data_IF_473614056573
#
_entry.id   IF_473614056573
#
_cell.length_a   1.000
_cell.length_b   1.000
_cell.length_c   1.000
_cell.angle_alpha   90.00
_cell.angle_beta   90.00
_cell.angle_gamma   90.00
#
_symmetry.space_group_name_H-M   'P 1'
#
loop_
_entity.id
_entity.type
_entity.pdbx_description
1 polymer ?
#
# COMPACT_ATOMS: atom_id res chain seq x y z
N UNK A 1 36.17 43.78 30.07
CA UNK A 1 35.80 43.40 28.96
C UNK A 1 34.73 42.75 29.36
N UNK A 2 33.75 43.23 29.26
CA UNK A 2 31.97 42.46 29.75
C UNK A 2 31.87 41.44 28.85
N UNK A 3 31.67 40.20 29.21
CA UNK A 3 31.23 39.09 28.72
C UNK A 3 29.79 39.49 28.55
N UNK A 4 29.31 39.87 27.37
CA UNK A 4 28.03 39.20 26.59
C UNK A 4 27.72 38.29 26.81
N UNK A 5 26.72 37.65 27.85
CA UNK A 5 26.14 35.87 28.15
C UNK A 5 25.50 36.08 26.88
N UNK A 6 25.61 34.82 26.06
CA UNK A 6 24.96 34.57 24.75
C UNK A 6 23.39 33.79 25.31
N UNK A 7 22.33 35.13 25.32
CA UNK A 7 20.95 34.36 26.00
C UNK A 7 20.74 32.85 24.66
N UNK A 8 20.91 31.86 25.19
CA UNK A 8 20.49 30.77 24.03
C UNK A 8 18.85 30.67 24.01
N UNK A 9 17.68 30.87 23.26
CA UNK A 9 16.21 30.78 23.27
C UNK A 9 16.05 29.40 24.10
N UNK A 10 15.21 29.30 24.78
CA UNK A 10 14.45 27.98 25.26
C UNK A 10 13.95 27.20 24.20
N UNK A 11 13.72 25.97 24.51
CA UNK A 11 12.91 25.08 23.55
C UNK A 11 11.38 25.91 23.37
N UNK A 12 10.73 26.03 23.97
CA UNK A 12 9.36 27.06 23.42
C UNK A 12 9.32 28.25 22.73
N UNK A 13 10.45 28.78 23.07
CA UNK A 13 10.65 29.96 22.25
C UNK A 13 11.40 29.40 20.62
N UNK A 14 12.06 28.46 20.27
CA UNK A 14 12.21 27.42 18.97
C UNK A 14 11.04 26.93 18.23
N UNK A 15 10.25 26.65 19.08
CA UNK A 15 9.19 25.88 18.80
C UNK A 15 8.01 26.85 18.19
N UNK A 16 7.97 28.25 18.97
CA UNK A 16 7.37 29.23 18.51
C UNK A 16 7.78 29.78 17.48
N UNK A 17 8.83 30.29 17.32
CA UNK A 17 9.68 30.41 15.79
C UNK A 17 9.28 29.94 15.08
N UNK A 18 9.74 28.62 14.72
CA UNK A 18 9.39 27.95 13.67
C UNK A 18 8.22 27.53 13.43
N UNK A 19 7.55 27.38 14.25
CA UNK A 19 5.48 27.70 13.76
C UNK A 19 5.30 29.18 13.10
N UNK A 20 5.63 30.21 13.43
CA UNK A 20 5.57 31.09 12.93
C UNK A 20 5.93 31.62 11.77
N UNK A 21 7.17 30.80 11.33
CA UNK A 21 7.76 30.50 10.24
C UNK A 21 6.85 29.42 9.42
N UNK A 22 6.28 28.88 9.76
CA UNK A 22 5.62 27.54 8.95
C UNK A 22 4.23 28.35 8.67
N UNK A 23 3.72 29.36 9.26
CA UNK A 23 2.54 30.17 8.85
C UNK A 23 2.55 30.69 8.02
N UNK A 24 3.96 31.82 8.22
CA UNK A 24 3.77 33.39 7.22
C UNK A 24 4.16 31.96 5.46
N UNK A 25 4.83 30.86 5.64
CA UNK A 25 5.20 30.12 4.71
C UNK A 25 4.49 29.82 3.83
N UNK A 26 3.34 29.00 4.43
CA UNK A 26 2.01 28.43 3.87
C UNK A 26 0.94 29.43 2.92
N UNK A 27 1.26 30.52 3.54
CA UNK A 27 0.70 31.46 2.89
C UNK A 27 1.31 31.88 1.43
N UNK A 28 2.61 32.07 1.79
CA UNK A 28 3.35 32.21 0.25
C UNK A 28 3.38 30.78 -0.54
N UNK A 29 2.79 29.57 -0.16
CA UNK A 29 3.20 28.57 -0.70
C UNK A 29 2.56 28.24 -1.85
N UNK A 30 1.52 29.18 -1.69
CA UNK A 30 -0.17 28.83 -2.83
C UNK A 30 0.35 30.09 -4.26
N UNK A 31 1.81 30.35 -4.59
CA UNK A 31 2.40 30.91 -5.78
C UNK A 31 2.65 29.71 -6.27
N UNK A 32 2.11 29.42 -7.82
CA UNK A 32 2.29 28.15 -8.79
C UNK A 32 3.77 27.23 -8.58
N UNK A 33 4.60 28.03 -8.78
CA UNK A 33 5.71 27.42 -8.66
C UNK A 33 6.26 26.55 -7.36
N UNK A 34 6.17 27.55 -6.31
CA UNK A 34 6.19 26.95 -4.84
C UNK A 34 5.79 25.96 -4.22
N UNK A 35 3.93 25.87 -4.66
CA UNK A 35 3.27 24.75 -4.76
C UNK A 35 3.61 23.36 -5.27
N UNK A 36 4.07 23.24 -6.56
CA UNK A 36 4.35 22.38 -6.95
C UNK A 36 6.08 21.72 -6.17
N UNK A 37 6.51 22.60 -6.15
CA UNK A 37 8.12 22.37 -5.09
C UNK A 37 7.97 21.98 -3.98
N UNK A 38 6.88 22.13 -3.39
CA UNK A 38 6.24 21.69 -2.00
C UNK A 38 5.93 20.28 -3.03
N UNK A 39 4.90 20.20 -3.69
CA UNK A 39 4.51 18.92 -4.08
C UNK A 39 5.24 17.75 -4.19
N UNK A 40 6.68 18.08 -5.07
CA UNK A 40 7.85 17.67 -5.14
C UNK A 40 8.90 17.35 -3.93
N UNK A 41 8.71 18.31 -3.32
CA UNK A 41 9.25 17.42 -1.47
C UNK A 41 8.46 16.49 -0.69
N UNK A 42 6.59 16.86 -1.12
CA UNK A 42 5.85 15.79 -0.32
C UNK A 42 6.02 14.34 -1.06
N UNK A 43 6.12 13.63 -2.12
CA UNK A 43 6.36 12.95 -3.03
C UNK A 43 7.99 11.81 -2.55
N UNK A 44 8.62 13.22 -1.71
CA UNK A 44 9.89 12.21 -1.50
C UNK A 44 9.60 11.80 0.18
N UNK A 45 8.91 12.74 0.92
CA UNK A 45 8.45 12.65 2.28
C UNK A 45 7.42 13.12 2.71
N UNK A 46 6.60 12.11 1.73
CA UNK A 46 4.94 11.50 1.79
C UNK A 46 4.83 10.77 3.42
N UNK A 47 5.48 10.13 4.47
CA UNK A 47 5.63 9.65 5.59
C UNK A 47 5.91 10.94 6.65
N UNK A 48 6.54 11.99 5.96
CA UNK A 48 6.02 13.03 7.37
C UNK A 48 4.98 13.72 7.54
N UNK A 49 4.87 14.50 8.88
CA UNK A 49 3.97 14.77 9.11
C UNK A 49 3.75 16.37 8.09
N UNK A 50 2.91 17.36 7.90
CA UNK A 50 2.48 18.49 7.24
C UNK A 50 3.47 19.07 7.24
N UNK A 51 4.10 19.73 8.67
CA UNK A 51 4.36 20.63 9.29
C UNK A 51 6.17 20.69 8.87
N UNK A 52 6.20 18.98 9.49
CA UNK A 52 7.41 18.68 8.34
C UNK A 52 8.33 18.84 7.50
N UNK A 53 7.19 18.25 5.91
CA UNK A 53 6.95 18.65 5.08
C UNK A 53 7.51 19.59 4.58
N UNK A 54 6.81 20.44 5.11
CA UNK A 54 6.50 21.63 5.00
C UNK A 54 8.15 22.52 5.15
N UNK A 55 8.62 22.24 6.47
CA UNK A 55 9.57 22.83 6.98
C UNK A 55 10.69 22.44 5.97
N UNK A 56 10.96 20.87 5.39
CA UNK A 56 12.10 20.21 4.91
C UNK A 56 11.95 21.24 3.58
N UNK A 57 10.87 21.40 2.72
CA UNK A 57 10.31 21.86 1.49
C UNK A 57 11.10 23.89 1.22
N UNK A 58 10.64 24.19 2.48
CA UNK A 58 11.26 25.63 2.96
C UNK A 58 12.57 25.75 2.88
N UNK A 59 13.36 24.86 3.50
CA UNK A 59 14.53 24.90 4.56
C UNK A 59 15.76 24.70 2.74
N UNK A 60 15.51 23.06 2.83
CA UNK A 60 16.07 22.56 1.79
C UNK A 60 14.67 21.58 0.75
N UNK A 61 14.55 22.69 -0.37
CA UNK A 61 13.77 22.31 -1.60
C UNK A 61 14.33 21.36 -2.29
N UNK A 62 15.53 20.49 -2.66
CA UNK A 62 16.31 19.94 -3.11
C UNK A 62 16.43 18.26 -2.27
N UNK A 63 16.23 18.63 -0.92
CA UNK A 63 16.60 17.08 -0.49
C UNK A 63 15.59 15.95 -0.46
N UNK A 64 16.77 14.91 -0.60
CA UNK A 64 16.00 13.29 -0.82
C UNK A 64 15.88 12.57 -0.17
N UNK A 65 16.60 12.37 0.94
CA UNK A 65 16.60 11.20 2.26
C UNK A 65 17.20 12.43 3.31
N UNK A 66 16.30 12.66 4.20
CA UNK A 66 16.91 13.20 5.72
C UNK A 66 16.99 12.28 6.82
N UNK A 67 18.26 12.50 7.52
CA UNK A 67 18.18 11.94 9.15
C UNK A 67 18.67 12.47 10.14
N UNK A 68 18.83 12.51 11.23
CA UNK A 68 19.23 13.05 12.04
C UNK A 68 21.13 12.59 12.26
N UNK A 69 21.92 13.51 12.67
CA UNK A 69 23.47 13.13 12.68
C UNK A 69 23.68 11.67 13.28
N UNK A 70 23.28 11.38 14.16
CA UNK A 70 23.37 9.78 14.60
C UNK A 70 22.79 9.05 14.12
N UNK A 71 21.54 8.94 13.47
CA UNK A 71 21.56 8.03 12.39
C UNK A 71 22.27 7.89 11.32
N UNK A 72 22.45 9.12 10.96
CA UNK A 72 23.68 8.85 9.39
C UNK A 72 24.59 7.70 10.20
N UNK A 73 25.20 8.21 11.29
CA UNK A 73 26.64 7.12 11.89
C UNK A 73 26.13 6.31 12.00
N UNK A 74 25.28 5.84 12.74
CA UNK A 74 24.91 4.19 13.29
C UNK A 74 24.41 3.77 12.01
N UNK A 75 23.30 3.95 11.93
CA UNK A 75 22.40 3.25 11.31
C UNK A 75 22.70 3.10 9.17
N UNK A 76 23.32 4.46 8.95
CA UNK A 76 23.63 4.84 7.21
C UNK A 76 25.20 4.51 7.24
N UNK A 77 25.81 4.47 8.19
CA UNK A 77 27.32 4.61 7.74
C UNK A 77 28.27 5.52 7.40
N UNK A 78 27.64 6.94 7.20
CA UNK A 78 27.35 7.85 6.89
C UNK A 78 28.15 8.96 7.76
N UNK A 79 28.49 9.74 7.12
CA UNK A 79 28.87 11.27 8.20
C UNK A 79 28.19 12.45 7.71
N UNK A 80 27.86 13.40 8.89
CA UNK A 80 27.31 14.49 8.11
C UNK A 80 28.63 15.55 8.03
N UNK A 81 29.01 16.19 7.12
CA UNK A 81 30.25 16.87 6.59
C UNK A 81 30.18 18.51 7.05
N UNK A 82 31.51 18.64 7.82
CA UNK A 82 31.67 19.93 8.44
C UNK A 82 31.33 21.31 7.53
N UNK A 83 30.35 21.89 8.74
CA UNK A 83 29.81 23.40 8.30
C UNK A 83 28.41 23.07 7.53
N UNK A 84 28.23 21.99 7.97
CA UNK A 84 26.64 21.62 7.06
C UNK A 84 25.35 22.32 7.91
N UNK A 85 24.61 23.33 7.75
CA UNK A 85 23.52 23.59 8.35
C UNK A 85 22.45 22.23 8.59
N UNK A 86 21.86 22.20 9.38
CA UNK A 86 20.97 21.43 9.61
C UNK A 86 19.58 21.21 9.53
N UNK A 87 18.08 21.05 8.88
CA UNK A 87 16.98 21.00 8.25
C UNK A 87 16.65 21.21 9.96
N UNK A 88 15.81 22.27 10.39
CA UNK A 88 14.96 21.86 11.70
C UNK A 88 13.68 21.75 11.13
N UNK A 89 13.58 20.56 12.11
CA UNK A 89 11.96 19.86 12.19
C UNK A 89 11.80 19.70 13.59
N UNK A 90 10.05 19.69 13.81
CA UNK A 90 9.64 19.58 15.12
C UNK A 90 9.68 17.71 15.03
N UNK A 91 10.33 17.28 16.39
CA UNK A 91 10.04 15.81 16.43
C UNK A 91 9.30 16.01 17.85
N UNK A 92 8.29 14.72 18.37
CA UNK A 92 7.36 14.39 19.24
C UNK A 92 8.52 14.45 20.49
N UNK A 93 7.87 14.69 21.38
CA UNK A 93 8.04 14.66 22.74
C UNK A 93 7.66 14.43 23.61
N UNK A 94 6.68 13.46 23.99
CA UNK A 94 5.37 13.88 24.81
C UNK A 94 5.68 12.79 26.24
N UNK A 95 4.97 13.99 27.52
CA UNK A 95 5.18 14.09 28.52
C UNK A 95 4.23 13.79 29.83
N UNK A 96 4.41 12.87 30.63
CA UNK A 96 3.39 12.35 31.52
C UNK A 96 3.00 13.49 32.02
N UNK A 97 1.95 13.95 32.77
CA UNK A 97 1.13 15.34 33.57
C UNK A 97 0.20 14.25 34.62
N UNK A 98 0.44 14.31 35.64
CA UNK A 98 -0.95 14.04 37.07
C UNK A 98 -1.85 15.17 36.51
N UNK A 99 -2.63 15.09 36.35
CA UNK A 99 -4.12 15.87 36.28
C UNK A 99 -5.45 15.28 36.92
N UNK A 100 -5.99 16.08 37.48
CA UNK A 100 -7.24 15.93 38.48
C UNK A 100 -7.96 15.67 37.18
N UNK A 101 -9.05 14.39 37.08
CA UNK A 101 -10.07 14.28 35.55
C UNK A 101 -11.52 13.52 36.77
N UNK A 102 -12.31 13.74 36.59
CA UNK A 102 -13.38 13.13 36.70
C UNK A 102 -13.65 11.75 36.77
N UNK A 103 -13.97 11.18 37.70
CA UNK A 103 -13.99 9.60 37.90
C UNK A 103 -15.02 9.40 37.33
N UNK A 104 -15.09 8.05 36.48
CA UNK A 104 -15.86 7.65 35.83
C UNK A 104 -15.90 5.93 36.65
N UNK A 105 -17.47 5.29 36.17
CA UNK A 105 -17.55 4.04 36.93
C UNK A 105 -17.15 2.91 35.18
N UNK A 106 -16.35 2.21 35.83
CA UNK A 106 -15.38 1.36 34.96
C UNK A 106 -16.39 0.64 34.05
N UNK A 107 -17.64 0.31 34.36
CA UNK A 107 -18.57 -0.61 33.96
C UNK A 107 -19.63 0.62 32.91
N UNK A 108 -20.21 1.39 33.36
CA UNK A 108 -21.19 2.46 32.77
C UNK A 108 -20.76 3.35 31.96
N UNK A 109 -19.49 3.75 32.29
CA UNK A 109 -18.69 5.43 31.78
C UNK A 109 -19.47 6.51 32.45
N UNK A 110 -19.78 6.35 33.62
CA UNK A 110 -21.02 7.54 33.76
C UNK A 110 -20.11 8.19 35.07
N UNK A 111 -20.20 9.84 35.40
CA UNK A 111 -18.77 10.54 35.85
C UNK A 111 -19.95 9.93 37.59
N UNK A 112 -18.93 9.44 37.99
CA UNK A 112 -19.39 9.53 39.08
C UNK A 112 -19.32 10.43 40.55
N UNK A 113 -20.57 10.77 40.99
CA UNK A 113 -20.83 12.24 41.63
C UNK A 113 -20.55 11.75 43.79
N UNK A 114 -19.95 12.76 44.07
CA UNK A 114 -20.03 13.17 45.38
C UNK A 114 -21.33 13.21 46.46
N UNK A 115 -21.12 13.20 47.19
CA UNK A 115 -22.52 13.87 48.02
C UNK A 115 -23.40 15.02 47.79
N UNK A 116 -22.60 15.53 47.87
CA UNK A 116 -22.52 17.28 47.36
C UNK A 116 -22.98 17.81 45.86
N UNK A 117 -23.14 16.47 44.99
CA UNK A 117 -23.59 16.54 44.21
C UNK A 117 -22.08 16.73 42.92
N UNK A 118 -21.36 17.32 43.36
CA UNK A 118 -20.18 17.41 42.66
C UNK A 118 -18.95 16.05 41.68
N UNK A 119 -18.79 16.30 40.82
CA UNK A 119 -17.78 14.96 40.47
C UNK A 119 -16.78 15.00 41.28
N UNK A 120 -16.66 13.17 41.22
CA UNK A 120 -15.50 13.07 42.03
C UNK A 120 -14.21 13.10 41.24
N UNK A 121 -13.17 13.55 42.20
CA UNK A 121 -12.09 13.59 40.94
C UNK A 121 -11.06 12.71 41.20
N UNK A 122 -10.37 12.23 40.37
CA UNK A 122 -9.09 11.04 40.61
C UNK A 122 -7.92 11.37 39.55
N UNK A 123 -6.80 11.46 40.08
CA UNK A 123 -5.58 11.90 39.92
C UNK A 123 -4.88 10.60 38.75
N UNK A 124 -5.28 11.24 37.31
CA UNK A 124 -4.80 10.51 36.43
C UNK A 124 -3.44 10.66 35.60
N UNK A 125 -2.25 10.01 34.95
CA UNK A 125 -1.06 10.17 34.43
C UNK A 125 -1.54 10.43 33.15
N UNK A 126 -1.56 11.81 32.63
CA UNK A 126 -1.85 11.61 31.18
C UNK A 126 -1.26 12.27 30.54
N UNK A 127 -0.71 11.55 29.03
CA UNK A 127 0.04 12.23 28.69
C UNK A 127 -0.20 13.19 27.24
N UNK A 128 0.76 14.18 28.10
CA UNK A 128 0.44 15.60 27.64
C UNK A 128 0.93 15.73 25.93
N UNK A 129 0.85 16.19 24.61
CA UNK A 129 1.53 16.08 23.55
C UNK A 129 2.76 17.43 24.27
N UNK A 130 3.78 17.11 23.71
CA UNK A 130 4.64 18.45 23.63
C UNK A 130 5.96 18.09 22.27
N UNK A 131 6.71 19.26 21.94
CA UNK A 131 7.45 18.77 20.63
C UNK A 131 8.64 19.80 20.93
N UNK A 132 9.72 18.91 20.26
CA UNK A 132 10.89 19.96 20.12
C UNK A 132 11.39 20.31 19.01
N UNK A 133 12.51 20.93 18.59
CA UNK A 133 13.12 21.37 17.40
C UNK A 133 14.21 20.82 17.09
N UNK A 134 14.97 20.01 16.62
CA UNK A 134 15.63 18.63 16.31
C UNK A 134 16.40 18.89 15.07
N UNK A 135 17.69 18.76 14.74
CA UNK A 135 18.08 19.07 13.26
C UNK A 135 18.32 17.57 12.35
N UNK A 136 18.13 17.07 11.37
CA UNK A 136 18.05 16.81 10.45
C UNK A 136 18.80 16.91 8.84
N UNK A 137 19.50 16.25 8.64
CA UNK A 137 20.69 16.70 7.79
C UNK A 137 19.69 15.86 6.27
N UNK A 138 19.96 16.08 4.75
CA UNK A 138 20.32 15.34 4.14
C UNK A 138 21.28 14.85 3.54
N UNK A 139 20.77 13.62 2.34
CA UNK A 139 22.07 12.70 2.39
C UNK A 139 23.07 13.26 1.43
N UNK A 140 22.76 14.25 0.83
CA UNK A 140 23.70 15.65 0.24
C UNK A 140 24.75 16.35 1.15
N UNK A 141 24.15 16.36 2.13
CA UNK A 141 25.04 17.02 3.35
C UNK A 141 25.68 15.85 3.97
N UNK A 142 26.19 14.84 3.54
CA UNK A 142 26.76 13.43 4.08
C UNK A 142 28.00 13.02 3.12
N UNK A 143 28.94 12.27 3.52
CA UNK A 143 29.76 11.72 3.01
C UNK A 143 29.79 10.39 3.88
N UNK A 144 30.36 9.30 3.62
CA UNK A 144 30.19 8.12 3.42
C UNK A 144 29.90 6.64 2.39
N UNK A 145 29.32 5.38 2.44
CA UNK A 145 29.06 4.58 2.05
C UNK A 145 27.65 5.16 1.38
N UNK A 146 27.75 4.04 0.07
CA UNK A 146 26.44 4.28 -1.08
C UNK A 146 25.43 3.61 -0.25
N UNK A 147 24.02 4.76 -0.15
CA UNK A 147 22.79 4.13 0.40
C UNK A 147 22.57 2.73 -0.27
N UNK A 148 22.35 1.70 -0.21
CA UNK A 148 21.14 0.93 -0.55
C UNK A 148 20.18 1.81 -1.70
N UNK A 149 19.88 1.08 -2.85
CA UNK A 149 19.23 1.75 -3.46
C UNK A 149 17.49 1.02 -2.99
N UNK A 150 17.04 1.44 -2.46
CA UNK A 150 15.72 1.79 -1.94
C UNK A 150 15.19 1.35 -3.41
N UNK A 151 14.69 0.10 -3.73
CA UNK A 151 14.23 0.44 -4.89
C UNK A 151 12.80 0.67 -5.50
N UNK A 152 12.62 2.00 -5.69
CA UNK A 152 11.67 2.15 -6.01
C UNK A 152 12.20 2.62 -7.33
N UNK A 153 11.61 1.06 -8.19
CA UNK A 153 11.91 1.14 -9.91
C UNK A 153 11.27 2.38 -10.47
N UNK A 154 12.00 3.36 -10.86
CA UNK A 154 11.50 4.54 -11.58
C UNK A 154 11.05 3.50 -13.27
N UNK A 155 10.05 4.28 -13.32
CA UNK A 155 9.21 2.83 -14.42
C UNK A 155 9.93 3.45 -15.83
N UNK A 156 11.07 2.69 -15.65
CA UNK A 156 12.11 3.14 -17.08
C UNK A 156 11.01 2.59 -18.58
N UNK A 157 9.97 2.21 -18.36
CA UNK A 157 9.07 2.38 -19.94
C UNK A 157 9.13 0.93 -20.55
N UNK A 158 9.85 -0.25 -19.61
CA UNK A 158 9.63 -1.37 -20.18
C UNK A 158 7.71 -2.12 -19.64
N UNK A 159 7.63 -2.44 -20.54
CA UNK A 159 6.04 -3.01 -20.82
C UNK A 159 5.50 -4.16 -19.64
N UNK A 160 6.38 -5.07 -19.13
CA UNK A 160 6.37 -5.77 -17.96
C UNK A 160 6.46 -5.26 -16.85
N UNK A 161 6.95 -3.77 -16.35
CA UNK A 161 7.13 -3.01 -15.48
C UNK A 161 5.84 -2.08 -15.37
N UNK A 162 5.35 -1.52 -16.41
CA UNK A 162 3.73 -1.18 -16.92
C UNK A 162 2.94 -1.89 -16.15
N UNK A 163 3.11 -3.20 -16.87
CA UNK A 163 1.59 -4.26 -16.12
C UNK A 163 1.64 -4.53 -14.58
N UNK A 164 2.84 -4.91 -14.24
CA UNK A 164 2.46 -5.09 -13.03
C UNK A 164 2.40 -3.78 -12.31
N UNK A 165 3.02 -2.57 -12.25
CA UNK A 165 2.45 -1.56 -11.76
C UNK A 165 1.02 -0.83 -11.94
N UNK A 166 0.41 -1.30 -13.12
CA UNK A 166 -0.96 -1.24 -13.31
C UNK A 166 -1.41 -2.08 -12.05
N UNK A 167 -1.52 -3.12 -12.13
CA UNK A 167 -1.87 -4.29 -11.65
C UNK A 167 -2.01 -3.83 -9.84
N UNK A 168 -0.70 -3.79 -9.26
CA UNK A 168 -0.61 -3.13 -8.22
C UNK A 168 -1.43 -1.89 -7.69
N UNK A 169 -1.57 -1.03 -8.89
CA UNK A 169 -2.94 0.37 -8.68
C UNK A 169 -4.28 -0.46 -8.51
N UNK A 170 -4.16 -1.26 -9.55
CA UNK A 170 -5.84 -1.54 -9.20
C UNK A 170 -5.84 -2.46 -8.25
N UNK A 171 -4.98 -2.89 -7.80
CA UNK A 171 -5.09 -4.18 -6.28
C UNK A 171 -5.55 -2.76 -5.20
N UNK A 172 -4.65 -1.71 -5.39
CA UNK A 172 -4.61 -0.59 -4.27
C UNK A 172 -5.57 0.11 -4.38
N UNK A 173 -6.58 0.05 -5.54
CA UNK A 173 -7.80 0.83 -5.73
C UNK A 173 -8.78 0.13 -4.59
N UNK A 174 -10.06 0.81 -4.25
CA UNK A 174 -11.01 0.25 -3.55
C UNK A 174 -12.31 0.13 -3.87
N UNK A 175 -12.35 0.32 -5.32
CA UNK A 175 -13.40 0.26 -6.50
C UNK A 175 -12.45 -0.32 -7.97
N UNK A 176 -13.64 -1.16 -8.74
CA UNK A 176 -12.86 -1.81 -9.97
C UNK A 176 -12.40 -0.45 -11.03
N UNK A 177 -11.18 -0.71 -11.94
CA UNK A 177 -11.09 -0.05 -12.73
C UNK A 177 -11.34 -0.70 -14.23
N UNK A 178 -12.04 -0.07 -15.22
CA UNK A 178 -12.34 -0.60 -16.38
C UNK A 178 -11.67 0.32 -17.66
N UNK A 179 -11.88 -0.34 -18.43
CA UNK A 179 -11.61 0.43 -20.10
C UNK A 179 -12.88 0.36 -20.32
N UNK A 180 -12.96 1.79 -21.58
CA UNK A 180 -14.25 1.86 -21.93
C UNK A 180 -13.93 3.00 -22.82
N UNK A 181 -14.69 3.06 -24.22
CA UNK A 181 -15.03 4.27 -25.21
C UNK A 181 -15.72 5.45 -24.21
N UNK A 182 -14.92 6.61 -23.87
CA UNK A 182 -15.48 7.69 -23.21
C UNK A 182 -15.73 8.90 -24.37
N UNK A 183 -16.70 9.06 -24.59
CA UNK A 183 -16.99 10.34 -25.70
C UNK A 183 -17.12 11.66 -24.69
N UNK A 184 -16.67 12.79 -25.91
CA UNK A 184 -16.63 13.60 -24.73
C UNK A 184 -14.78 14.70 -24.57
N UNK A 185 -13.89 13.53 -25.30
CA UNK A 185 -12.62 13.87 -25.03
C UNK A 185 -12.31 13.78 -23.56
N UNK A 186 -13.33 13.21 -22.42
CA UNK A 186 -12.27 13.06 -21.05
C UNK A 186 -11.71 11.57 -21.26
N UNK A 187 -10.42 12.04 -19.94
CA UNK A 187 -9.31 10.38 -20.38
C UNK A 187 -10.41 9.44 -19.56
N UNK A 188 -10.83 10.05 -18.15
CA UNK A 188 -11.52 8.93 -17.40
C UNK A 188 -12.67 9.25 -16.43
N UNK A 189 -13.26 9.00 -15.50
CA UNK A 189 -14.13 9.82 -14.65
C UNK A 189 -14.23 8.39 -13.57
N UNK A 190 -14.53 8.76 -12.25
CA UNK A 190 -15.09 8.45 -11.37
C UNK A 190 -16.84 8.47 -11.43
N UNK A 191 -17.34 7.10 -11.48
CA UNK A 191 -18.19 7.01 -11.60
C UNK A 191 -19.45 6.32 -9.82
N UNK A 192 -19.49 8.11 -9.52
CA UNK A 192 -19.99 7.65 -7.77
C UNK A 192 -21.15 7.00 -7.45
N UNK A 193 -22.12 6.40 -8.92
CA UNK A 193 -23.42 5.65 -8.71
C UNK A 193 -23.01 3.87 -8.58
N UNK A 194 -22.08 3.51 -9.62
CA UNK A 194 -21.72 2.54 -9.88
C UNK A 194 -20.55 2.26 -8.97
N UNK A 195 -20.12 3.25 -8.16
CA UNK A 195 -18.72 2.67 -7.49
C UNK A 195 -17.42 2.23 -8.33
N UNK A 196 -17.10 2.59 -9.26
CA UNK A 196 -16.03 2.22 -10.63
C UNK A 196 -15.40 3.18 -11.23
N UNK A 197 -14.21 3.17 -11.31
CA UNK A 197 -13.64 4.14 -12.45
C UNK A 197 -13.25 3.44 -13.36
N UNK A 198 -13.52 4.52 -14.66
CA UNK A 198 -13.51 3.99 -16.18
C UNK A 198 -12.53 5.31 -16.80
N UNK A 199 -11.37 4.79 -17.74
CA UNK A 199 -10.30 4.76 -18.28
C UNK A 199 -10.47 4.66 -19.83
N UNK A 200 -10.66 6.08 -20.54
CA UNK A 200 -10.86 5.59 -21.79
C UNK A 200 -9.49 4.65 -22.62
N UNK A 201 -9.66 3.85 -23.16
CA UNK A 201 -9.24 2.77 -24.08
C UNK A 201 -8.13 3.52 -25.20
N UNK A 202 -7.28 2.87 -25.49
CA UNK A 202 -5.96 3.39 -26.53
C UNK A 202 -5.15 4.23 -26.25
N UNK A 203 -5.28 4.96 -25.06
CA UNK A 203 -4.34 5.79 -24.21
C UNK A 203 -2.69 5.36 -24.05
N UNK A 204 -1.34 6.11 -24.44
CA UNK A 204 -0.38 5.57 -23.49
C UNK A 204 -0.26 5.17 -22.85
N UNK A 205 0.72 4.49 -22.10
CA UNK A 205 0.89 3.52 -20.90
C UNK A 205 0.79 4.55 -19.81
N UNK A 206 2.01 5.76 -20.03
CA UNK A 206 1.99 6.70 -18.72
C UNK A 206 0.64 7.68 -18.60
N UNK A 207 0.02 7.78 -19.65
CA UNK A 207 -1.96 8.47 -19.72
C UNK A 207 -2.41 7.74 -18.81
N UNK A 208 -2.58 6.79 -19.40
CA UNK A 208 -3.70 5.84 -18.47
C UNK A 208 -3.04 5.53 -16.83
N UNK A 209 -1.74 5.68 -16.37
CA UNK A 209 -1.13 5.37 -15.14
C UNK A 209 -1.86 6.83 -14.55
N UNK A 210 -1.36 7.47 -15.49
CA UNK A 210 -1.88 8.94 -14.64
C UNK A 210 -3.15 9.58 -14.40
N UNK A 211 -4.08 9.36 -15.69
CA UNK A 211 -5.17 8.77 -15.63
C UNK A 211 -6.20 8.30 -14.26
N UNK A 212 -5.56 6.74 -13.73
CA UNK A 212 -5.92 5.99 -13.04
C UNK A 212 -5.79 6.43 -11.85
N UNK A 213 -4.67 7.19 -11.47
CA UNK A 213 -4.06 7.66 -10.06
C UNK A 213 -4.65 8.71 -9.61
N UNK A 214 -5.21 9.87 -10.83
CA UNK A 214 -6.54 11.31 -10.92
C UNK A 214 -7.76 10.40 -10.16
N UNK A 215 -8.15 9.59 -10.81
CA UNK A 215 -9.29 8.85 -10.48
C UNK A 215 -9.22 8.40 -9.36
N UNK A 216 -8.67 7.41 -8.37
CA UNK A 216 -7.97 7.06 -7.77
C UNK A 216 -7.98 7.83 -6.38
N UNK A 217 -7.71 9.50 -6.37
CA UNK A 217 -7.71 10.54 -5.69
C UNK A 217 -8.71 10.86 -5.93
N UNK A 218 -9.94 11.36 -6.35
CA UNK A 218 -11.38 11.51 -6.47
C UNK A 218 -12.39 10.53 -5.90
N UNK A 219 -12.05 9.03 -6.13
CA UNK A 219 -12.62 8.41 -5.36
C UNK A 219 -12.19 8.61 -3.57
N UNK A 220 -11.03 8.22 -3.57
CA UNK A 220 -10.41 8.60 -2.12
C UNK A 220 -10.87 10.19 -0.67
N UNK A 221 -10.70 11.11 -2.01
CA UNK A 221 -11.06 12.44 -1.78
C UNK A 221 -12.49 12.53 -1.54
N UNK A 222 -13.05 11.96 -2.54
CA UNK A 222 -14.53 13.08 -2.89
C UNK A 222 -15.63 12.23 -2.76
N UNK A 223 -15.45 10.69 -2.76
CA UNK A 223 -16.25 9.67 -2.53
C UNK A 223 -17.80 10.02 -1.62
N UNK A 224 -18.67 9.83 -1.96
CA UNK A 224 -19.94 10.18 -0.85
C UNK A 224 -20.88 8.93 -0.59
N UNK A 225 -20.34 8.67 0.90
CA UNK A 225 -20.89 7.66 1.45
C UNK A 225 -22.50 7.89 1.12
N UNK A 226 -23.06 6.91 0.71
CA UNK A 226 -24.94 6.98 0.09
C UNK A 226 -25.42 6.97 1.52
N UNK A 227 -25.04 6.64 2.75
CA UNK A 227 -25.70 6.18 4.18
C UNK A 227 -25.32 7.28 5.14
N UNK A 228 -23.91 8.18 5.00
CA UNK A 228 -24.18 9.13 5.29
C UNK A 228 -24.81 10.60 5.34
N UNK A 229 -25.42 11.10 6.62
CA UNK A 229 -26.36 12.18 6.38
C UNK A 229 -25.91 13.31 6.07
N UNK A 230 -25.93 13.86 4.90
CA UNK A 230 -25.10 15.15 4.38
C UNK A 230 -25.19 16.17 6.08
N UNK A 231 -24.50 16.80 6.40
CA UNK A 231 -24.14 17.63 7.23
C UNK A 231 -24.30 19.23 6.51
N UNK A 232 -25.66 20.05 6.87
CA UNK A 232 -25.69 20.93 5.96
C UNK A 232 -24.75 22.32 6.70
N UNK A 233 -24.01 21.62 7.73
CA UNK A 233 -23.09 23.05 8.03
C UNK A 233 -21.83 22.50 7.12
N UNK A 234 -21.10 21.19 6.30
CA UNK A 234 -20.14 21.34 5.70
C UNK A 234 -20.55 21.55 4.89
N UNK A 235 -18.69 22.31 4.42
CA UNK A 235 -18.78 23.11 3.49
C UNK A 235 -18.79 22.43 2.18
N UNK A 236 -19.61 22.69 1.08
CA UNK A 236 -19.76 22.50 -0.50
C UNK A 236 -18.96 22.75 -0.85
N UNK A 237 -18.15 22.14 -1.39
CA UNK A 237 -16.54 22.05 -2.24
C UNK A 237 -16.95 22.23 -3.89
N UNK A 238 -16.27 23.19 -4.21
CA UNK A 238 -16.75 23.74 -5.67
C UNK A 238 -15.98 22.69 -6.21
N UNK A 239 -16.30 22.19 -7.44
CA UNK A 239 -15.61 21.39 -8.22
C UNK A 239 -14.06 21.81 -8.54
N UNK A 240 -13.98 23.07 -8.68
CA UNK A 240 -12.90 23.24 -8.69
C UNK A 240 -11.46 23.10 -7.58
N UNK A 241 -12.17 22.97 -6.62
CA UNK A 241 -12.00 22.31 -5.16
C UNK A 241 -10.92 21.08 -5.09
N UNK A 242 -12.20 20.36 -6.05
CA UNK A 242 -12.15 18.73 -6.33
C UNK A 242 -10.96 18.54 -7.10
N UNK A 243 -11.29 19.37 -7.78
CA UNK A 243 -10.08 19.16 -8.97
C UNK A 243 -8.50 19.68 -8.90
N UNK A 244 -8.25 20.85 -7.48
CA UNK A 244 -7.31 20.95 -7.01
C UNK A 244 -6.64 19.91 -6.27
N UNK A 245 -7.72 19.61 -5.17
CA UNK A 245 -6.87 18.26 -4.51
C UNK A 245 -6.21 16.78 -5.43
N UNK A 246 -7.07 16.71 -6.25
CA UNK A 246 -7.33 15.15 -6.28
C UNK A 246 -5.87 15.36 -7.75
N UNK A 247 -5.59 16.57 -8.01
CA UNK A 247 -5.05 16.81 -8.96
C UNK A 247 -3.35 17.20 -8.63
N UNK A 248 -3.77 17.52 -7.39
CA UNK A 248 -2.32 17.79 -6.61
C UNK A 248 -2.05 16.34 -5.96
N UNK A 249 -2.88 15.50 -5.18
CA UNK A 249 -2.55 13.99 -5.07
C UNK A 249 -1.70 12.99 -6.17
N UNK A 250 -2.66 12.98 -7.24
CA UNK A 250 -2.47 12.67 -8.62
C UNK A 250 -0.86 13.04 -8.69
N UNK A 251 -0.22 14.31 -8.58
CA UNK A 251 0.85 14.45 -9.19
C UNK A 251 2.10 14.07 -8.16
N UNK A 252 1.85 13.98 -6.85
CA UNK A 252 2.53 13.62 -5.59
C UNK A 252 3.12 12.07 -5.86
N UNK A 253 1.97 11.52 -6.23
CA UNK A 253 1.80 10.15 -6.42
C UNK A 253 2.79 9.90 -7.81
N UNK A 254 2.30 10.53 -8.43
CA UNK A 254 2.98 10.53 -10.22
C UNK A 254 4.52 10.84 -9.85
N UNK A 255 4.90 11.66 -9.19
CA UNK A 255 6.71 12.17 -8.83
C UNK A 255 7.27 11.18 -8.13
N UNK A 256 6.48 10.35 -7.11
CA UNK A 256 6.93 9.32 -6.34
C UNK A 256 7.81 8.28 -7.13
N UNK A 257 7.01 7.92 -8.37
CA UNK A 257 7.07 6.62 -9.27
C UNK A 257 8.05 7.51 -10.09
N UNK A 258 8.43 8.44 -11.03
CA UNK A 258 8.99 8.57 -11.71
C UNK A 258 8.29 8.85 -12.42
N UNK A 259 7.21 8.73 -12.67
CA UNK A 259 6.23 9.48 -13.84
C UNK A 259 6.20 10.64 -14.27
N UNK A 260 6.61 10.72 -15.46
CA UNK A 260 6.35 12.28 -15.76
C UNK A 260 5.16 13.11 -15.47
N UNK A 261 5.11 14.55 -15.17
CA UNK A 261 4.38 15.10 -14.77
C UNK A 261 4.29 16.70 -15.29
N UNK A 262 5.19 16.94 -16.32
CA UNK A 262 5.64 17.86 -17.62
C UNK A 262 3.95 18.58 -17.63
N UNK A 263 2.74 17.41 -18.21
CA UNK A 263 1.51 18.40 -18.21
C UNK A 263 0.82 19.02 -17.74
N UNK A 264 1.33 18.63 -15.84
CA UNK A 264 0.77 19.10 -14.60
C UNK A 264 0.73 20.79 -14.67
N UNK A 265 -0.27 21.97 -14.20
CA UNK A 265 -0.27 23.10 -14.09
C UNK A 265 -0.97 23.89 -13.36
N UNK A 266 -0.03 24.38 -12.29
CA UNK A 266 -0.66 25.08 -10.52
C UNK A 266 -1.10 25.91 -11.13
N UNK A 267 -1.35 26.52 -11.89
CA UNK A 267 -1.45 28.05 -12.07
C UNK A 267 -2.86 28.52 -11.33
N UNK A 268 -3.77 27.60 -11.53
CA UNK A 268 -5.09 28.31 -10.58
C UNK A 268 -4.81 28.08 -9.75
N UNK A 269 -3.53 27.39 -8.78
CA UNK A 269 -3.58 27.21 -7.04
C UNK A 269 -4.11 28.54 -7.17
N UNK A 270 -3.50 29.82 -6.82
CA UNK A 270 -3.49 30.82 -6.46
C UNK A 270 -4.88 31.73 -6.24
N UNK A 271 -5.57 31.10 -7.37
CA UNK A 271 -7.42 31.92 -7.41
C UNK A 271 -7.71 30.50 -6.42
N UNK A 272 -7.45 29.66 -6.21
CA UNK A 272 -8.24 28.69 -5.49
C UNK A 272 -7.78 29.25 -4.54
N UNK A 273 -6.75 29.41 -3.58
CA UNK A 273 -6.47 29.96 -2.27
C UNK A 273 -6.98 31.38 -1.88
N UNK A 274 -7.16 31.92 -2.73
CA UNK A 274 -7.84 33.30 -2.38
C UNK A 274 -8.90 33.45 -1.59
N UNK A 275 -8.88 34.17 -0.76
CA UNK A 275 -10.05 34.39 0.16
C UNK A 275 -10.27 33.44 1.16
N UNK A 276 -9.16 32.24 1.47
CA UNK A 276 -9.29 30.99 2.30
C UNK A 276 -8.50 31.67 3.84
N UNK A 277 -8.93 30.67 4.93
CA UNK A 277 -8.44 31.28 5.93
C UNK A 277 -6.66 30.40 5.73
N UNK A 278 -5.66 30.86 7.09
CA UNK A 278 -4.72 29.72 7.16
C UNK A 278 -5.19 28.52 7.82
N UNK A 279 -6.03 28.34 8.65
CA UNK A 279 -6.43 26.84 9.09
C UNK A 279 -7.27 25.95 7.86
N UNK A 280 -7.91 26.71 7.21
CA UNK A 280 -8.45 26.18 5.99
C UNK A 280 -7.57 25.17 5.03
N UNK A 281 -6.45 26.25 4.51
CA UNK A 281 -5.72 25.58 3.37
C UNK A 281 -5.04 24.97 4.36
N UNK A 282 -4.17 24.66 5.69
CA UNK A 282 -3.75 23.71 6.15
C UNK A 282 -4.57 22.36 6.11
N UNK A 283 -5.93 22.39 6.31
CA UNK A 283 -6.78 21.28 6.02
C UNK A 283 -6.90 20.75 5.28
N UNK A 284 -6.70 21.07 4.23
CA UNK A 284 -6.84 20.79 2.38
C UNK A 284 -4.93 20.18 2.20
N UNK A 285 -4.21 20.72 2.59
CA UNK A 285 -2.58 20.33 2.29
C UNK A 285 -2.43 19.06 3.25
N UNK A 286 -3.18 19.06 4.29
CA UNK A 286 -2.90 17.78 5.26
C UNK A 286 -4.10 16.47 4.56
N UNK A 287 -4.88 16.72 3.71
CA UNK A 287 -6.10 15.34 3.42
C UNK A 287 -5.44 15.41 2.37
N UNK A 288 -5.05 16.50 1.31
CA UNK A 288 -4.13 15.87 0.47
C UNK A 288 -2.42 14.72 0.59
N UNK A 289 -1.51 15.46 1.47
CA UNK A 289 -0.65 14.74 1.93
C UNK A 289 -1.04 13.25 2.48
N UNK A 290 -2.32 12.80 3.76
CA UNK A 290 -2.27 11.89 4.11
C UNK A 290 -3.09 10.77 2.61
N UNK A 291 -4.05 11.32 1.76
CA UNK A 291 -4.73 10.77 0.58
C UNK A 291 -2.98 9.85 -0.67
N UNK A 292 -2.21 11.22 -0.63
CA UNK A 292 -0.86 10.48 -1.46
C UNK A 292 -0.34 9.58 -0.56
N UNK A 293 0.10 9.96 0.43
CA UNK A 293 0.88 8.68 1.97
C UNK A 293 0.14 7.35 1.73
N UNK A 294 -1.27 7.03 1.89
CA UNK A 294 -2.04 6.16 2.03
C UNK A 294 -2.04 5.53 0.19
N UNK A 295 -1.91 6.19 -0.65
CA UNK A 295 -1.83 5.67 -2.17
C UNK A 295 -0.22 4.84 -1.96
N UNK A 296 0.64 5.85 -1.90
CA UNK A 296 1.76 5.16 -2.46
C UNK A 296 2.32 3.94 -1.38
N UNK A 297 1.88 4.14 0.11
CA UNK A 297 2.00 2.55 0.71
C UNK A 297 0.98 1.74 -0.15
N UNK A 298 -0.04 1.34 -0.06
CA UNK A 298 -1.03 0.90 -0.59
C UNK A 298 -0.40 -0.04 -2.13
N UNK A 299 -0.29 0.91 -2.80
CA UNK A 299 0.71 1.00 -3.99
C UNK A 299 1.99 -0.19 -3.62
N UNK A 300 2.66 0.14 -2.95
CA UNK A 300 4.20 -0.16 -2.48
C UNK A 300 3.89 -1.52 -2.14
N UNK A 301 2.48 -1.87 -0.95
CA UNK A 301 3.23 -3.03 -0.46
C UNK A 301 2.52 -4.18 -1.89
N UNK A 302 1.44 -4.33 -2.30
CA UNK A 302 0.67 -4.63 -4.03
C UNK A 302 2.12 -4.76 -4.48
N UNK A 303 2.89 -3.70 -5.38
CA UNK A 303 4.01 -3.83 -5.94
C UNK A 303 5.24 -4.63 -5.57
N UNK A 304 5.42 -4.13 -4.07
CA UNK A 304 6.26 -5.67 -3.79
C UNK A 304 5.97 -6.73 -3.52
N UNK A 305 4.89 -7.18 -3.71
CA UNK A 305 4.02 -8.21 -3.47
C UNK A 305 4.30 -9.23 -5.15
N UNK A 306 3.64 -8.40 -6.26
CA UNK A 306 3.73 -8.53 -7.29
C UNK A 306 5.09 -9.22 -7.36
N UNK A 307 6.08 -8.18 -7.84
CA UNK A 307 7.44 -8.15 -8.01
C UNK A 307 7.97 -9.30 -7.44
N UNK A 308 7.87 -9.59 -5.75
CA UNK A 308 8.03 -11.27 -5.09
C UNK A 308 7.88 -12.55 -6.11
N UNK A 309 6.17 -12.18 -6.27
CA UNK A 309 5.82 -13.50 -7.66
C UNK A 309 6.65 -13.20 -8.91
N UNK A 310 6.51 -12.14 -9.36
CA UNK A 310 7.20 -12.16 -10.55
C UNK A 310 8.82 -13.25 -10.71
N UNK A 311 9.31 -12.57 -10.28
CA UNK A 311 10.85 -12.78 -9.54
C UNK A 311 11.53 -14.56 -9.14
N UNK A 312 10.31 -14.80 -8.50
CA UNK A 312 9.63 -16.36 -7.97
C UNK A 312 9.15 -16.90 -9.21
N UNK A 313 8.71 -16.90 -10.19
CA UNK A 313 8.06 -17.78 -11.26
C UNK A 313 9.02 -17.44 -12.33
N UNK A 314 10.26 -16.21 -12.44
CA UNK A 314 11.08 -16.30 -13.56
C UNK A 314 12.50 -16.57 -13.37
N UNK A 315 13.12 -17.24 -11.64
CA UNK A 315 13.82 -17.74 -11.77
C UNK A 315 14.35 -18.65 -12.53
N UNK A 316 15.72 -18.54 -12.85
CA UNK A 316 16.61 -19.42 -13.52
C UNK A 316 17.63 -20.06 -12.70
N UNK A 317 18.18 -21.77 -12.98
CA UNK A 317 19.18 -22.39 -12.18
C UNK A 317 20.31 -21.56 -11.72
N UNK A 318 21.12 -20.55 -12.88
CA UNK A 318 21.81 -19.88 -12.62
C UNK A 318 21.81 -18.24 -11.62
N UNK A 319 20.70 -18.07 -11.38
CA UNK A 319 20.04 -16.78 -10.94
C UNK A 319 20.07 -17.33 -9.20
N UNK A 320 19.56 -18.53 -9.14
CA UNK A 320 19.08 -19.43 -7.78
C UNK A 320 20.98 -19.57 -7.67
N UNK A 321 21.99 -19.64 -8.09
CA UNK A 321 23.37 -20.22 -7.80
C UNK A 321 23.61 -19.01 -7.39
N UNK A 322 23.84 -17.71 -8.22
CA UNK A 322 24.69 -16.58 -7.95
C UNK A 322 23.34 -15.47 -6.88
N UNK A 323 22.57 -15.81 -5.94
CA UNK A 323 22.35 -15.38 -4.81
C UNK A 323 23.18 -15.61 -3.68
N UNK A 324 23.97 -14.74 -3.33
CA UNK A 324 24.72 -14.62 -2.30
C UNK A 324 23.96 -14.02 -0.66
N UNK A 325 24.29 -15.16 -0.25
CA UNK A 325 23.78 -14.91 1.52
C UNK A 325 24.75 -14.02 1.78
N UNK A 326 24.05 -12.44 2.01
CA UNK A 326 25.12 -11.70 2.48
C UNK A 326 24.88 -10.75 3.81
N UNK A 327 23.44 -11.49 4.37
CA UNK A 327 23.00 -11.32 5.77
C UNK A 327 22.10 -11.92 6.45
N UNK A 328 21.90 -12.32 7.89
CA UNK A 328 20.45 -13.00 8.23
C UNK A 328 19.29 -12.59 7.61
N UNK A 329 19.19 -11.48 7.39
CA UNK A 329 17.75 -10.70 6.99
C UNK A 329 17.52 -11.15 5.13
N UNK A 330 18.62 -11.73 4.53
CA UNK A 330 18.13 -12.36 3.44
C UNK A 330 17.93 -13.78 3.41
N UNK A 331 18.44 -14.65 4.56
CA UNK A 331 18.64 -15.83 4.63
C UNK A 331 17.42 -16.43 4.34
N UNK A 332 15.87 -15.87 4.57
CA UNK A 332 14.32 -16.14 4.50
C UNK A 332 14.21 -16.26 2.80
N UNK A 333 14.33 -15.08 2.52
CA UNK A 333 14.09 -14.64 0.88
C UNK A 333 14.44 -15.64 -0.39
N UNK A 334 16.42 -16.01 -0.11
CA UNK A 334 17.02 -17.03 -0.75
C UNK A 334 16.62 -18.42 -0.92
N UNK A 335 16.20 -19.09 0.68
CA UNK A 335 15.71 -19.68 0.99
C UNK A 335 14.36 -20.08 0.03
N UNK A 336 13.19 -19.28 0.35
CA UNK A 336 11.57 -19.59 -0.33
C UNK A 336 12.32 -19.28 -2.22
N UNK A 337 12.75 -18.84 -2.46
CA UNK A 337 13.42 -18.40 -3.52
C UNK A 337 13.97 -19.87 -3.86
N UNK A 338 14.71 -20.60 -3.66
CA UNK A 338 15.16 -21.62 -3.78
C UNK A 338 13.91 -23.08 -3.83
N UNK A 339 13.32 -22.83 -2.89
CA UNK A 339 12.17 -23.76 -2.76
C UNK A 339 11.25 -23.75 -4.00
N UNK A 340 11.41 -22.27 -4.27
CA UNK A 340 10.39 -22.03 -5.44
C UNK A 340 10.90 -22.56 -6.80
N UNK A 341 11.95 -22.42 -6.82
CA UNK A 341 12.86 -23.22 -8.21
C UNK A 341 12.52 -24.27 -8.50
N UNK A 342 12.87 -25.37 -6.92
CA UNK A 342 13.03 -26.60 -7.20
C UNK A 342 10.96 -27.15 -7.68
N UNK A 343 10.23 -26.61 -6.59
CA UNK A 343 8.75 -26.48 -7.03
C UNK A 343 8.32 -26.53 -8.44
N UNK A 344 8.69 -25.24 -9.27
CA UNK A 344 8.44 -25.04 -10.63
C UNK A 344 9.44 -26.03 -11.50
N UNK A 345 10.36 -26.33 -10.89
CA UNK A 345 11.12 -27.30 -11.94
C UNK A 345 10.19 -28.95 -11.88
N UNK A 346 9.82 -29.19 -10.93
CA UNK A 346 8.94 -30.62 -10.61
C UNK A 346 7.83 -30.20 -11.40
N UNK A 347 6.97 -28.91 -11.50
CA UNK A 347 5.71 -28.73 -12.30
C UNK A 347 5.81 -28.60 -13.90
N UNK A 348 7.21 -28.53 -14.43
CA UNK A 348 7.31 -28.37 -15.37
C UNK A 348 7.75 -30.01 -16.33
N UNK A 349 8.14 -30.56 -15.25
CA UNK A 349 9.12 -32.28 -15.84
C UNK A 349 7.69 -32.58 -16.38
N UNK A 350 7.92 -33.09 -17.71
CA UNK A 350 7.02 -34.04 -18.75
C UNK A 350 7.12 -35.34 -18.49
N UNK A 351 7.74 -36.09 -17.97
CA UNK A 351 8.55 -37.73 -17.34
C UNK A 351 8.57 -38.02 -16.06
N UNK A 352 8.60 -39.16 -16.06
CA UNK A 352 8.87 -39.81 -14.37
C UNK A 352 9.92 -39.18 -13.89
N UNK A 353 11.31 -39.70 -15.34
CA UNK A 353 12.29 -39.94 -14.88
C UNK A 353 13.14 -37.98 -15.09
N UNK A 354 12.52 -36.88 -15.78
CA UNK A 354 12.50 -35.56 -15.86
C UNK A 354 12.56 -35.55 -13.96
N UNK A 355 11.16 -35.80 -13.26
CA UNK A 355 10.99 -35.52 -11.97
C UNK A 355 12.23 -35.87 -10.70
N UNK A 356 12.44 -37.01 -11.52
CA UNK A 356 13.97 -37.66 -10.75
C UNK A 356 14.97 -37.19 -10.83
N UNK A 357 15.25 -36.58 -11.88
CA UNK A 357 16.66 -35.71 -11.89
C UNK A 357 15.98 -34.16 -11.22
N UNK A 358 15.16 -33.72 -11.37
CA UNK A 358 14.82 -32.54 -10.42
C UNK A 358 15.11 -32.72 -9.09
N UNK A 359 14.89 -33.69 -8.29
CA UNK A 359 14.23 -34.08 -6.98
C UNK A 359 15.86 -34.72 -7.05
N UNK A 360 16.53 -35.48 -7.21
CA UNK A 360 18.21 -35.62 -7.35
C UNK A 360 19.16 -34.31 -6.86
N UNK A 361 18.47 -33.03 -8.38
CA UNK A 361 19.12 -32.35 -7.89
C UNK A 361 18.90 -31.79 -7.16
N UNK A 362 17.55 -31.49 -6.35
CA UNK A 362 17.28 -30.50 -5.12
C UNK A 362 17.71 -31.59 -3.98
N UNK A 363 18.02 -32.61 -3.98
CA UNK A 363 18.61 -33.61 -2.48
C UNK A 363 20.12 -33.44 -2.68
N UNK A 364 21.05 -33.07 -3.57
CA UNK A 364 22.14 -32.37 -4.04
C UNK A 364 22.82 -31.11 -3.28
N UNK A 365 21.85 -30.31 -3.17
CA UNK A 365 22.09 -28.74 -2.70
C UNK A 365 22.03 -29.42 -1.13
N UNK A 366 22.99 -29.95 -0.71
CA UNK A 366 23.38 -29.65 0.94
C UNK A 366 23.12 -28.51 1.17
N UNK A 367 22.50 -28.28 2.25
CA UNK A 367 22.77 -27.33 3.13
C UNK A 367 21.88 -25.85 2.41
N UNK A 368 20.34 -26.05 1.76
CA UNK A 368 19.64 -25.09 1.65
C UNK A 368 18.68 -24.04 3.19
N UNK A 369 19.28 -24.83 3.93
CA UNK A 369 18.49 -24.21 5.41
C UNK A 369 17.39 -24.07 5.17
N UNK A 370 16.54 -25.08 4.43
CA UNK A 370 15.51 -24.81 4.48
C UNK A 370 14.67 -25.83 5.83
N UNK A 371 13.02 -24.92 6.11
CA UNK A 371 12.79 -25.72 7.39
C UNK A 371 12.08 -26.83 6.31
N UNK A 372 12.08 -28.62 8.20
CA UNK A 372 11.11 -29.18 7.99
C UNK A 372 9.83 -29.27 6.90
N UNK A 373 9.23 -28.19 7.44
CA UNK A 373 7.75 -27.86 6.63
C UNK A 373 8.05 -27.00 5.35
N UNK A 374 8.99 -26.58 4.79
CA UNK A 374 9.11 -26.11 3.38
C UNK A 374 10.47 -27.39 2.96
N UNK A 375 11.02 -28.08 3.60
CA UNK A 375 11.00 -29.35 2.64
C UNK A 375 9.85 -30.36 2.49
N UNK A 376 9.03 -30.63 3.37
CA UNK A 376 7.71 -31.11 3.01
C UNK A 376 6.81 -30.76 2.24
N UNK A 377 6.65 -29.27 2.16
CA UNK A 377 6.04 -28.54 0.54
C UNK A 377 6.28 -29.16 -0.67
N UNK A 378 8.00 -29.23 -1.12
CA UNK A 378 8.25 -29.77 -2.15
C UNK A 378 7.66 -31.08 -2.33
N UNK A 379 8.00 -32.13 -1.34
CA UNK A 379 7.99 -33.31 -1.53
C UNK A 379 6.10 -33.91 -1.52
N UNK A 380 5.83 -32.55 -1.05
CA UNK A 380 4.24 -32.87 -1.28
C UNK A 380 3.90 -32.74 -3.10
N UNK A 381 4.29 -31.88 -3.67
CA UNK A 381 4.90 -31.68 -4.91
C UNK A 381 5.52 -32.14 -6.03
N UNK A 382 6.27 -32.77 -5.70
CA UNK A 382 6.36 -33.65 -6.35
C UNK A 382 5.82 -35.42 -6.51
N UNK A 383 5.15 -35.72 -5.30
CA UNK A 383 4.25 -37.15 -5.02
C UNK A 383 3.38 -36.66 -6.12
N UNK A 384 2.64 -35.38 -5.93
CA UNK A 384 1.30 -34.97 -6.80
C UNK A 384 1.29 -35.18 -8.40
N UNK A 385 2.93 -34.70 -8.63
CA UNK A 385 3.52 -34.77 -9.96
C UNK A 385 3.61 -35.54 -10.92
N UNK A 386 4.19 -36.90 -9.73
CA UNK A 386 4.36 -38.73 -9.92
C UNK A 386 3.37 -39.19 -9.84
N UNK A 387 2.44 -39.15 -9.33
CA UNK A 387 0.60 -39.42 -9.05
C UNK A 387 0.30 -39.12 -10.26
N UNK A 388 0.17 -38.02 -11.25
CA UNK A 388 -0.11 -37.67 -12.59
C UNK A 388 0.45 -38.32 -13.83
N UNK A 389 1.89 -38.54 -13.45
CA UNK A 389 2.73 -39.17 -14.72
C UNK A 389 2.97 -40.72 -14.79
N UNK A 390 2.07 -41.35 -13.56
CA UNK A 390 2.38 -42.62 -13.59
C UNK A 390 0.92 -43.10 -14.55
N UNK A 391 1.33 -43.66 -15.00
CA UNK A 391 0.22 -44.44 -15.91
C UNK A 391 -1.05 -45.25 -15.19
N UNK A 392 -1.87 -45.03 -15.27
CA UNK A 392 -3.52 -45.82 -14.47
C UNK A 392 -2.87 -46.99 -14.45
N UNK A 393 -2.69 -47.20 -12.47
CA UNK A 393 -2.43 -49.13 -12.12
C UNK A 393 -3.13 -49.93 -13.11
N UNK A 394 -3.17 -50.93 -13.52
CA UNK A 394 -4.17 -52.03 -13.53
C UNK A 394 -5.41 -51.80 -12.84
N UNK A 395 -5.01 -51.58 -11.65
CA UNK A 395 -5.99 -51.75 -10.61
C UNK A 395 -6.84 -50.16 -10.43
N UNK A 396 -6.90 -49.33 -10.92
CA UNK A 396 -7.44 -48.21 -11.38
C UNK A 396 -8.27 -48.34 -12.37
N UNK A 397 -8.00 -49.04 -13.27
CA UNK A 397 -8.28 -49.39 -14.90
C UNK A 397 -9.48 -50.40 -14.08
N UNK A 398 -9.40 -51.23 -13.47
CA UNK A 398 -10.45 -52.22 -13.47
C UNK A 398 -11.28 -51.45 -12.30
N UNK A 399 -11.03 -50.66 -11.69
CA UNK A 399 -11.95 -49.96 -10.67
C UNK A 399 -13.04 -48.52 -11.74
N UNK A 400 -12.34 -48.19 -12.56
CA UNK A 400 -13.02 -47.07 -13.66
C UNK A 400 -13.83 -48.22 -13.96
N UNK A 401 -13.35 -49.07 -14.67
CA UNK A 401 -14.16 -50.26 -15.42
C UNK A 401 -15.75 -50.82 -14.88
N UNK A 402 -15.16 -51.13 -13.11
CA UNK A 402 -16.50 -51.26 -12.47
C UNK A 402 -17.51 -50.10 -12.48
N UNK A 403 -17.02 -49.09 -11.74
CA UNK A 403 -17.75 -47.69 -11.71
C UNK A 403 -18.92 -47.58 -13.27
N UNK A 404 -17.52 -47.48 -14.51
CA UNK A 404 -18.79 -47.33 -16.04
C UNK A 404 -19.56 -48.45 -16.13
N UNK A 405 -19.16 -49.73 -15.51
CA UNK A 405 -20.54 -50.70 -15.66
C UNK A 405 -21.35 -50.52 -14.82
N UNK A 406 -21.07 -50.06 -13.64
CA UNK A 406 -22.40 -49.68 -12.54
C UNK A 406 -23.20 -48.54 -13.14
N UNK A 407 -22.75 -47.15 -13.94
CA UNK A 407 -23.67 -46.58 -14.15
C UNK A 407 -24.13 -46.68 -15.71
N UNK A 408 -23.50 -47.81 -16.39
CA UNK A 408 -24.14 -48.25 -17.23
C UNK A 408 -25.74 -49.29 -16.91
N UNK A 409 -25.14 -50.16 -15.70
CA UNK A 409 -26.51 -51.02 -15.51
C UNK A 409 -27.52 -49.79 -14.54
N UNK A 410 -27.05 -49.00 -14.32
CA UNK A 410 -28.31 -47.85 -13.63
C UNK A 410 -28.93 -47.18 -14.33
N UNK A 411 -28.57 -46.77 -15.58
CA UNK A 411 -28.33 -46.11 -16.75
C UNK A 411 -29.71 -46.69 -17.84
N UNK A 412 -30.13 -48.51 -17.78
CA UNK A 412 -31.33 -49.07 -18.79
C UNK A 412 -32.16 -48.70 -17.82
N UNK A 413 -33.56 -48.34 -18.88
CA UNK A 413 -34.73 -48.07 -17.84
C UNK A 413 -35.27 -49.05 -17.67
N UNK A 414 -35.69 -49.85 -16.72
CA UNK A 414 -36.58 -50.45 -16.28
C UNK A 414 -37.85 -50.81 -17.42
N UNK A 415 -38.30 -51.59 -17.63
CA UNK A 415 -39.19 -52.45 -18.98
C UNK A 415 -40.36 -52.54 -17.95
N UNK A 416 -41.68 -52.14 -18.56
CA UNK A 416 -42.76 -52.21 -17.66
C UNK A 416 -43.71 -53.42 -17.98
N UNK A 417 -43.07 -54.26 -17.10
CA UNK A 417 -43.77 -55.66 -17.27
C UNK A 417 -45.05 -55.33 -16.94
N UNK A 418 -45.80 -55.28 -18.23
CA UNK A 418 -47.74 -55.15 -17.91
C UNK A 418 -48.30 -57.05 -17.53
N UNK A 419 -48.67 -56.82 -16.29
CA UNK A 419 -49.30 -58.01 -15.98
C UNK A 419 -50.90 -58.01 -16.26
N UNK A 420 -51.43 -58.60 -17.10
CA UNK A 420 -52.59 -59.00 -17.54
C UNK A 420 -53.09 -59.23 -16.15
N UNK A 421 -54.28 -58.74 -16.30
CA UNK A 421 -55.48 -59.43 -14.83
C UNK A 421 -56.50 -59.44 -15.44
N UNK A 422 -56.86 -60.85 -15.42
CA UNK A 422 -58.14 -61.53 -15.79
C UNK A 422 -59.21 -60.76 -15.33
N UNK A 423 -60.53 -60.38 -15.89
CA UNK A 423 -61.66 -60.33 -15.02
C UNK A 423 -62.20 -61.87 -14.70
N UNK A 424 -62.73 -61.37 -13.45
CA UNK A 424 -63.68 -62.64 -12.70
C UNK A 424 -64.50 -61.67 -12.47
N UNK A 425 -66.22 -61.60 -12.44
CA UNK A 425 -67.41 -61.54 -12.44
C UNK A 425 -67.59 -61.99 -11.21
N UNK A 426 -68.63 -61.37 -10.65
CA UNK A 426 -69.74 -61.78 -9.57
C UNK A 426 -70.39 -60.64 -9.25
N UNK A 427 -71.53 -59.73 -9.62
CA UNK A 427 -72.68 -59.78 -9.48
C UNK A 427 -72.93 -59.92 -8.14
N UNK A 428 -73.93 -59.28 -7.70
CA UNK A 428 -74.93 -58.87 -6.56
C UNK A 428 -74.54 -58.24 -5.23
N UNK A 429 -75.05 -57.53 -4.59
CA UNK A 429 -76.60 -56.86 -4.75
C UNK A 429 -76.89 -55.71 -3.66
N UNK A 430 -77.95 -54.37 -4.33
CA UNK A 430 -78.75 -53.72 -3.35
C UNK A 430 -78.48 -53.49 -2.44
N UNK A 431 -78.38 -52.41 -1.85
CA UNK A 431 -79.58 -51.31 -1.03
C UNK A 431 -78.72 -49.62 -1.01
#
# INVERSE_FOLDING_TARGET
MSGEQKIYPSQFEKVKAITDQLEAGIQALFESEKFQQYLKTLSKFHDYSLNNTLLIAMQKPDATLVAGYTAWKKQFGRQVQKGESGIRILAPTPYKKKMEVDKTDPITGEIIKNPDGTSAKESKEVLMPAFKVVNVFDVSQTDGKPLPTIGVNELTGDVAQYEMFFEALKKACPVPIGFEQIDGGAKGYFHTVENRIAIQEGMSQVQTIKTAIHEMAHQKLHSIDPTAKSDPSEPKFTRNHKEVEAESVAFTVCQHYGIDTGDYSFAYVAGWSHGKETPELKASLDKIRKTASEMITEINEHLAALQKEYTWTHLTADDVKNIECTGSEYMPYSRMAELHYWTSQVEKAETAEAVKEVTFGFMETENLGLSREQCQKFWEVVEQKEAALSPPSALADLQAKKDESEQEKSSKPKAKTARKKTQKRKKEESR
#
